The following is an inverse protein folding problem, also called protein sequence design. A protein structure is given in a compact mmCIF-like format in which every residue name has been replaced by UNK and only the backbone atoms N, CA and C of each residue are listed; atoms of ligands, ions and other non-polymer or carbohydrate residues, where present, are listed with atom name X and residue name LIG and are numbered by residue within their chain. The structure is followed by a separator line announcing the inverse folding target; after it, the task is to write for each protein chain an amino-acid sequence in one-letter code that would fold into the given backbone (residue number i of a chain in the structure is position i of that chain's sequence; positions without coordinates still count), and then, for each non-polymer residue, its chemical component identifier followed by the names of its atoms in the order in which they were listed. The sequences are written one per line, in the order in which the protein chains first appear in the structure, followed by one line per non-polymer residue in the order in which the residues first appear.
data_IF_742884294785
#
_entry.id   IF_742884294785
#
_cell.length_a   1.000
_cell.length_b   1.000
_cell.length_c   1.000
_cell.angle_alpha   90.00
_cell.angle_beta   90.00
_cell.angle_gamma   90.00
#
_symmetry.space_group_name_H-M   'P 1'
#
loop_
_entity.id
_entity.type
_entity.pdbx_description
1 polymer ?
#
# COMPACT_ATOMS: atom_id res chain seq x y z
N UNK A 1 7.49 -22.44 8.07
CA UNK A 1 8.96 -22.51 8.76
C UNK A 1 9.56 -21.28 9.43
N UNK A 2 9.45 -19.98 9.32
CA UNK A 2 10.04 -18.94 9.23
C UNK A 2 9.66 -18.92 10.70
N UNK A 3 8.13 -18.54 11.05
CA UNK A 3 8.02 -18.56 12.57
C UNK A 3 8.15 -19.66 13.63
N UNK A 4 8.41 -20.80 13.01
CA UNK A 4 8.73 -22.20 13.90
C UNK A 4 10.40 -21.43 14.45
N UNK A 5 11.29 -20.81 13.57
CA UNK A 5 12.81 -20.29 13.85
C UNK A 5 12.31 -19.38 14.77
N UNK A 6 11.44 -18.13 14.47
CA UNK A 6 11.85 -16.84 15.08
C UNK A 6 10.89 -16.82 16.19
N UNK A 7 9.51 -17.03 16.43
CA UNK A 7 8.61 -16.59 17.43
C UNK A 7 8.58 -16.78 18.42
N UNK A 8 9.55 -18.48 19.25
CA UNK A 8 9.85 -19.03 19.64
C UNK A 8 11.31 -19.02 20.13
N UNK A 9 12.26 -18.30 19.53
CA UNK A 9 13.85 -17.97 19.52
C UNK A 9 13.93 -17.18 20.33
N UNK A 10 14.11 -17.55 22.02
CA UNK A 10 14.82 -16.40 23.14
C UNK A 10 15.56 -15.39 22.09
N UNK A 11 16.92 -15.51 21.41
CA UNK A 11 17.51 -14.39 20.95
C UNK A 11 16.84 -13.50 19.59
N UNK A 12 15.77 -13.64 19.20
CA UNK A 12 15.20 -13.17 18.89
C UNK A 12 14.19 -12.07 19.47
N UNK A 13 13.28 -12.53 19.80
CA UNK A 13 12.23 -12.20 21.26
C UNK A 13 13.54 -10.75 21.89
N UNK A 14 14.44 -11.37 22.55
CA UNK A 14 15.30 -10.60 23.40
C UNK A 14 15.57 -9.09 22.79
N UNK A 15 15.68 -9.47 21.11
CA UNK A 15 16.59 -8.32 20.50
C UNK A 15 15.06 -7.54 20.11
N UNK A 16 14.02 -7.64 19.88
CA UNK A 16 12.59 -7.10 18.95
C UNK A 16 11.66 -6.90 20.19
N UNK A 17 11.75 -7.21 21.56
CA UNK A 17 10.72 -7.11 22.36
C UNK A 17 10.92 -5.37 23.24
N UNK A 18 10.11 -5.04 23.42
CA UNK A 18 9.76 -3.52 23.98
C UNK A 18 11.41 -2.76 23.59
N UNK A 19 11.53 -3.26 22.06
CA UNK A 19 12.31 -2.22 21.03
C UNK A 19 11.52 -0.99 20.30
N UNK A 20 11.92 0.23 20.30
CA UNK A 20 11.17 1.15 19.28
C UNK A 20 9.71 0.97 19.54
N UNK A 21 9.37 1.05 20.79
CA UNK A 21 7.73 1.32 21.55
C UNK A 21 7.44 2.89 20.86
N UNK A 22 5.62 2.57 20.14
CA UNK A 22 5.19 3.65 19.50
C UNK A 22 3.84 3.37 20.59
N UNK A 23 3.39 4.82 20.93
CA UNK A 23 1.82 4.21 21.87
C UNK A 23 1.16 4.47 20.79
N UNK A 24 0.02 3.93 20.93
CA UNK A 24 -1.57 4.52 20.16
C UNK A 24 -1.69 5.72 20.01
N UNK A 25 -1.46 6.73 21.22
CA UNK A 25 -1.65 8.46 20.70
C UNK A 25 -0.51 9.01 19.80
N UNK A 26 0.85 8.46 20.30
CA UNK A 26 1.93 8.87 19.76
C UNK A 26 1.45 8.46 17.77
N UNK A 27 1.26 7.08 17.53
CA UNK A 27 1.39 6.42 16.10
C UNK A 27 0.18 7.80 15.35
N UNK A 28 -0.94 8.40 16.10
CA UNK A 28 -2.02 8.70 15.55
C UNK A 28 -1.47 9.89 15.55
N UNK A 29 -0.89 10.58 16.46
CA UNK A 29 -0.31 11.80 16.41
C UNK A 29 0.55 12.63 15.11
N UNK A 30 1.40 10.75 15.01
CA UNK A 30 2.51 11.26 13.96
C UNK A 30 2.18 11.03 12.93
N UNK A 31 1.22 10.31 12.18
CA UNK A 31 0.06 9.85 10.88
C UNK A 31 0.83 8.73 10.79
N UNK A 32 1.06 7.88 11.43
CA UNK A 32 1.38 6.23 11.36
C UNK A 32 0.53 5.75 10.62
N UNK A 33 0.49 4.64 9.76
CA UNK A 33 -0.26 4.02 8.73
C UNK A 33 0.32 2.17 8.39
N UNK A 34 -0.66 1.65 8.42
CA UNK A 34 -0.23 0.32 8.06
C UNK A 34 0.34 -0.61 9.16
N UNK A 35 0.97 -1.74 9.19
CA UNK A 35 1.60 -2.34 9.93
C UNK A 35 2.11 -1.65 11.30
N UNK A 36 2.77 -0.60 11.14
CA UNK A 36 3.01 0.42 12.20
C UNK A 36 2.11 1.08 12.91
N UNK A 37 1.30 1.17 12.27
CA UNK A 37 0.20 1.58 13.73
C UNK A 37 -1.15 0.36 14.04
N UNK A 38 -1.06 -0.44 13.41
CA UNK A 38 -2.19 -1.86 13.74
C UNK A 38 -0.95 -2.54 14.77
N UNK A 39 0.78 -2.26 14.75
CA UNK A 39 0.96 -2.83 15.86
C UNK A 39 1.31 -2.15 17.27
N UNK A 40 0.76 -1.33 16.57
CA UNK A 40 0.72 0.24 18.47
C UNK A 40 -1.13 0.30 18.72
N UNK A 41 -1.93 -0.76 18.31
CA UNK A 41 -3.56 -0.51 18.62
C UNK A 41 -4.63 0.43 17.42
N UNK A 42 -4.03 1.04 16.55
CA UNK A 42 -4.67 1.20 15.45
C UNK A 42 -5.54 1.00 14.78
N UNK A 43 -6.95 0.29 14.89
CA UNK A 43 -7.29 -0.79 13.65
C UNK A 43 -7.53 -0.46 12.53
N UNK A 44 -7.08 0.90 11.98
CA UNK A 44 -7.17 0.94 10.85
C UNK A 44 -6.63 0.44 9.38
N UNK A 45 -7.48 0.21 8.70
CA UNK A 45 -7.04 -0.84 7.35
C UNK A 45 -8.04 -0.55 5.99
N UNK A 46 -7.68 0.60 5.31
CA UNK A 46 -8.27 1.29 4.07
C UNK A 46 -9.24 0.43 3.48
N UNK A 47 -8.42 -1.23 3.43
CA UNK A 47 -9.39 -2.16 2.34
C UNK A 47 -10.38 -2.66 2.84
N UNK A 48 -10.76 -2.22 4.49
CA UNK A 48 -12.05 -2.69 5.09
C UNK A 48 -12.95 -1.42 5.61
N UNK A 49 -11.93 -0.65 5.58
CA UNK A 49 -12.63 1.52 5.84
C UNK A 49 -13.36 1.40 5.35
N UNK A 50 -12.12 1.96 3.65
CA UNK A 50 -12.48 2.81 2.73
C UNK A 50 -12.14 1.70 1.34
N UNK A 51 -13.45 0.60 1.09
CA UNK A 51 -12.84 -0.19 0.21
C UNK A 51 -12.75 -0.03 -1.46
N UNK A 52 -12.08 -0.73 -1.48
CA UNK A 52 -11.03 -0.01 -3.34
C UNK A 52 -11.44 -1.63 -4.47
N UNK A 53 -11.29 -1.21 -5.36
CA UNK A 53 -11.82 -2.52 -5.98
C UNK A 53 -12.37 -3.68 -6.01
N UNK A 54 -11.95 -5.10 -5.44
CA UNK A 54 -13.11 -5.96 -5.19
C UNK A 54 -12.51 -6.31 -3.80
N UNK A 55 -11.92 -5.64 -2.50
CA UNK A 55 -11.78 -5.64 -1.55
C UNK A 55 -12.81 -5.96 -0.26
N UNK A 56 -14.20 -5.40 -0.83
CA UNK A 56 -15.22 -5.75 0.14
C UNK A 56 -15.98 -7.48 -0.49
N UNK A 57 -15.62 -7.89 -1.10
CA UNK A 57 -15.78 -9.23 -1.42
C UNK A 57 -15.63 -10.37 -1.06
N UNK A 58 -14.07 -10.19 -0.34
CA UNK A 58 -13.11 -11.10 0.17
C UNK A 58 -13.35 -11.11 1.59
N UNK A 59 -13.38 -12.30 2.41
CA UNK A 59 -13.51 -12.19 4.16
C UNK A 59 -11.43 -12.60 4.68
N UNK A 60 -11.36 -11.46 5.05
CA UNK A 60 -9.83 -11.58 5.67
C UNK A 60 -9.60 -10.88 6.76
N UNK A 61 -8.97 -10.69 7.81
CA UNK A 61 -9.14 -10.41 9.12
C UNK A 61 -7.70 -9.10 9.63
N UNK A 62 -8.11 -8.41 10.14
CA UNK A 62 -7.20 -7.12 10.10
C UNK A 62 -6.48 -7.38 11.58
N UNK A 63 -5.08 -7.74 11.07
CA UNK A 63 -4.24 -8.16 11.91
C UNK A 63 -3.58 -7.16 12.98
N UNK A 64 -4.19 -6.89 13.76
CA UNK A 64 -3.68 -5.50 15.38
C UNK A 64 -3.21 -5.87 16.25
N UNK A 65 -1.85 -5.20 16.62
CA UNK A 65 -1.67 -5.53 18.34
C UNK A 65 -1.31 -4.28 19.08
N UNK A 66 -1.57 -4.50 20.54
CA UNK A 66 -1.23 -3.55 21.53
C UNK A 66 -0.14 -3.21 21.61
N UNK A 67 1.46 -4.10 21.54
CA UNK A 67 2.46 -3.68 22.61
C UNK A 67 3.60 -2.47 21.71
N UNK A 68 3.31 -2.03 20.67
CA UNK A 68 3.65 -1.32 19.74
C UNK A 68 5.40 -1.31 19.63
N UNK A 69 5.92 -2.59 19.84
CA UNK A 69 7.02 -2.61 19.78
C UNK A 69 7.56 -3.14 18.46
N UNK A 70 9.02 -3.38 18.13
CA UNK A 70 9.76 -3.95 17.40
C UNK A 70 8.55 -5.57 16.68
N UNK A 71 8.60 -6.26 17.89
CA UNK A 71 8.09 -7.93 17.87
C UNK A 71 6.67 -7.69 17.62
N UNK A 72 5.61 -6.50 18.17
CA UNK A 72 4.57 -6.83 17.15
C UNK A 72 4.30 -6.49 16.15
N UNK A 73 5.25 -4.98 15.51
CA UNK A 73 5.59 -5.22 13.66
C UNK A 73 5.84 -5.95 13.14
N UNK A 74 6.56 -7.13 13.80
CA UNK A 74 6.81 -8.58 12.94
C UNK A 74 5.84 -9.49 13.35
N UNK A 75 5.08 -9.57 14.09
CA UNK A 75 3.73 -10.58 14.50
C UNK A 75 2.59 -9.77 13.52
N UNK A 76 2.14 -8.79 13.60
CA UNK A 76 1.29 -7.93 12.48
C UNK A 76 1.95 -8.43 10.75
N UNK A 77 2.81 -8.42 10.65
CA UNK A 77 3.38 -8.28 9.32
C UNK A 77 3.03 -10.27 8.86
N UNK A 78 3.49 -10.70 9.95
CA UNK A 78 3.57 -12.42 10.17
C UNK A 78 2.31 -13.31 9.67
N UNK A 79 0.88 -12.37 10.24
CA UNK A 79 -0.73 -12.47 10.03
C UNK A 79 -1.13 -11.77 9.27
N UNK A 80 -0.28 -10.64 8.65
CA UNK A 80 -0.38 -10.36 7.57
C UNK A 80 -0.40 -11.06 6.05
N UNK A 81 0.88 -12.05 6.10
CA UNK A 81 1.32 -12.95 4.88
C UNK A 81 -0.08 -13.70 4.93
N UNK A 82 -0.58 -14.43 5.83
CA UNK A 82 -1.27 -15.23 5.98
C UNK A 82 -2.56 -14.91 5.18
N UNK A 83 -3.59 -13.75 5.73
CA UNK A 83 -4.35 -13.52 5.61
C UNK A 83 -4.36 -12.99 3.57
N UNK A 84 -3.21 -12.85 3.88
CA UNK A 84 -2.74 -12.58 2.07
C UNK A 84 -3.14 -14.03 1.21
N UNK A 85 -2.67 -14.56 1.95
CA UNK A 85 -2.84 -15.63 1.03
C UNK A 85 -4.12 -16.36 0.77
N UNK A 86 -4.87 -16.23 2.30
CA UNK A 86 -6.42 -16.70 2.02
C UNK A 86 -7.54 -15.70 0.85
N UNK A 87 -6.53 -14.82 0.88
CA UNK A 87 -7.47 -13.51 -0.21
C UNK A 87 -6.78 -14.38 -1.42
N UNK A 88 -6.04 -14.65 -2.12
CA UNK A 88 -5.40 -15.06 -2.76
C UNK A 88 -5.95 -16.55 -3.28
N UNK A 89 -6.33 -17.51 -2.60
CA UNK A 89 -7.20 -18.43 -2.55
C UNK A 89 -8.44 -18.44 -2.70
N UNK A 90 -9.08 -17.57 -2.34
CA UNK A 90 -10.78 -16.58 -2.23
C UNK A 90 -10.89 -16.53 -3.59
N UNK A 91 -9.83 -15.50 -3.98
CA UNK A 91 -9.97 -14.86 -5.55
C UNK A 91 -9.51 -16.02 -6.87
N UNK A 92 -8.89 -16.74 -6.19
CA UNK A 92 -8.49 -18.07 -7.38
C UNK A 92 -9.94 -18.89 -7.44
N UNK A 93 -10.81 -19.02 -6.15
CA UNK A 93 -12.32 -20.19 -6.33
C UNK A 93 -13.21 -19.30 -7.26
N UNK A 94 -13.08 -17.54 -6.95
CA UNK A 94 -14.25 -17.06 -7.27
C UNK A 94 -13.88 -15.89 -8.43
N UNK A 95 -12.51 -16.25 -9.42
CA UNK A 95 -12.13 -15.47 -10.13
C UNK A 95 -13.43 -15.51 -11.29
N UNK A 96 -14.15 -14.26 -11.60
CA UNK A 96 -15.50 -14.31 -12.41
C UNK A 96 -14.95 -14.31 -13.95
N UNK A 97 -15.42 -14.91 -14.97
CA UNK A 97 -15.15 -14.27 -16.46
C UNK A 97 -15.60 -13.00 -16.68
N UNK A 98 -14.45 -12.35 -17.71
CA UNK A 98 -15.48 -11.21 -18.29
C UNK A 98 -14.12 -10.34 -19.28
N UNK A 99 -14.51 -9.27 -19.44
CA UNK A 99 -12.72 -8.60 -19.94
C UNK A 99 -12.18 -8.19 -18.55
N UNK A 100 -11.07 -7.92 -19.09
CA UNK A 100 -9.78 -7.38 -18.08
C UNK A 100 -9.67 -5.88 -18.24
N UNK A 101 -10.01 -4.77 -19.26
CA UNK A 101 -9.88 -3.78 -19.65
C UNK A 101 -11.59 -2.96 -20.01
N UNK A 102 -11.52 -2.24 -19.56
CA UNK A 102 -12.62 -1.26 -19.92
C UNK A 102 -12.94 -1.84 -21.28
N UNK A 103 -14.19 -1.33 -21.65
CA UNK A 103 -14.31 -1.26 -23.48
C UNK A 103 -14.08 -0.37 -24.06
N UNK A 104 -13.93 -0.56 -25.82
CA UNK A 104 -13.60 0.16 -26.66
C UNK A 104 -14.13 1.72 -26.56
N UNK A 105 -15.03 1.60 -26.10
CA UNK A 105 -16.03 3.02 -25.91
C UNK A 105 -15.91 3.91 -25.34
N UNK A 106 -15.10 3.44 -23.92
CA UNK A 106 -14.95 4.22 -22.92
C UNK A 106 -13.60 5.15 -23.21
N UNK A 107 -12.65 4.88 -24.47
CA UNK A 107 -11.23 5.28 -24.87
C UNK A 107 -10.32 5.88 -23.78
N UNK A 108 -10.41 4.54 -23.02
CA UNK A 108 -9.48 4.88 -21.87
C UNK A 108 -8.25 3.52 -21.67
N UNK A 109 -8.21 2.79 -22.55
CA UNK A 109 -7.28 1.15 -22.66
C UNK A 109 -7.49 1.34 -23.74
N UNK A 110 -5.85 1.05 -24.20
CA UNK A 110 -5.59 0.52 -25.75
C UNK A 110 -6.47 -0.92 -26.22
N UNK A 111 -6.56 -0.79 -27.25
CA UNK A 111 -7.52 -1.98 -27.80
C UNK A 111 -6.59 -3.10 -28.35
N UNK A 112 -7.35 -3.99 -27.92
CA UNK A 112 -6.58 -5.34 -28.40
C UNK A 112 -5.89 -5.34 -29.98
N UNK A 113 -4.88 -6.06 -29.66
CA UNK A 113 -4.33 -5.95 -31.30
C UNK A 113 -5.17 -6.71 -32.34
N UNK A 114 -5.50 -7.61 -32.37
CA UNK A 114 -6.62 -8.45 -32.74
C UNK A 114 -7.67 -7.08 -33.36
N UNK A 115 -8.37 -6.26 -32.56
CA UNK A 115 -9.55 -5.03 -32.87
C UNK A 115 -9.38 -4.13 -33.23
N UNK A 116 -7.32 -4.08 -33.49
CA UNK A 116 -6.93 -2.65 -34.17
C UNK A 116 -6.86 -3.42 -35.52
N UNK A 117 -6.50 -4.37 -36.28
CA UNK A 117 -6.06 -4.64 -37.61
C UNK A 117 -7.73 -5.90 -37.82
N UNK A 118 -8.77 -5.37 -37.29
CA UNK A 118 -10.03 -5.84 -37.86
C UNK A 118 -10.79 -5.41 -37.72
N UNK A 119 -11.05 -4.17 -36.99
CA UNK A 119 -12.24 -2.70 -36.91
C UNK A 119 -11.25 -2.15 -36.95
N UNK A 120 -12.15 -0.48 -37.90
CA UNK A 120 -11.66 0.69 -38.43
C UNK A 120 -11.72 1.52 -36.89
N UNK A 121 -12.66 1.19 -36.15
CA UNK A 121 -12.80 1.67 -34.27
C UNK A 121 -11.94 1.53 -33.58
N UNK A 122 -11.71 -0.05 -33.74
CA UNK A 122 -9.87 -0.18 -32.99
C UNK A 122 -8.62 0.56 -33.31
N UNK A 123 -8.73 0.49 -34.86
CA UNK A 123 -7.45 1.28 -35.59
C UNK A 123 -7.63 2.94 -35.14
N UNK A 124 -9.04 3.76 -35.20
CA UNK A 124 -8.74 5.12 -34.95
C UNK A 124 -8.72 5.37 -33.43
N UNK A 125 -8.48 4.33 -32.24
CA UNK A 125 -9.07 4.38 -30.50
C UNK A 125 -7.59 4.24 -30.37
N UNK A 126 -6.41 3.53 -30.76
CA UNK A 126 -5.62 2.83 -31.03
C UNK A 126 -4.63 4.17 -31.33
N UNK A 127 -5.19 4.64 -32.52
CA UNK A 127 -4.07 6.31 -33.09
C UNK A 127 -4.96 7.12 -32.64
N UNK A 128 -6.08 7.89 -31.57
CA UNK A 128 -5.98 8.57 -30.72
C UNK A 128 -5.62 8.72 -29.48
N UNK A 129 -5.12 7.43 -28.90
CA UNK A 129 -4.56 7.15 -27.39
C UNK A 129 -3.39 7.30 -27.65
N UNK A 130 -2.47 7.04 -28.47
CA UNK A 130 -1.23 6.22 -29.02
C UNK A 130 -0.18 7.85 -29.06
N UNK A 131 -1.39 9.24 -29.92
CA UNK A 131 -1.06 10.46 -30.49
C UNK A 131 -1.04 11.25 -29.13
N UNK A 132 0.40 11.56 -28.83
CA UNK A 132 0.61 12.62 -27.81
C UNK A 132 -0.35 14.17 -28.41
N UNK A 133 -0.91 13.86 -29.10
CA UNK A 133 -1.76 15.30 -29.14
C UNK A 133 -3.35 15.38 -29.48
N UNK A 134 -3.30 14.21 -28.85
CA UNK A 134 -4.71 13.58 -28.42
C UNK A 134 -4.84 13.05 -27.53
N UNK A 135 -5.51 13.18 -26.35
CA UNK A 135 -5.51 11.95 -25.02
C UNK A 135 -7.10 11.54 -24.45
N UNK A 136 -7.15 11.41 -23.55
CA UNK A 136 -8.63 11.15 -23.27
C UNK A 136 -8.84 12.70 -22.25
N UNK A 137 -10.00 13.06 -22.43
CA UNK A 137 -10.31 14.31 -21.77
C UNK A 137 -10.24 14.10 -20.14
N UNK A 138 -9.02 15.10 -19.25
CA UNK A 138 -8.86 14.85 -18.61
C UNK A 138 -9.83 16.57 -17.81
N UNK A 139 -10.82 16.12 -16.71
CA UNK A 139 -11.49 16.85 -15.81
C UNK A 139 -10.47 17.81 -14.95
N UNK A 140 -10.69 19.04 -15.34
CA UNK A 140 -9.81 19.90 -14.58
C UNK A 140 -10.38 20.44 -12.94
N UNK A 141 -10.18 19.07 -11.99
CA UNK A 141 -10.42 19.08 -10.79
C UNK A 141 -9.27 18.56 -9.93
N UNK A 142 -9.20 18.42 -8.77
CA UNK A 142 -8.34 17.50 -7.50
C UNK A 142 -9.07 16.44 -7.30
N UNK A 143 -7.83 15.45 -6.62
CA UNK A 143 -8.32 13.79 -6.30
C UNK A 143 -7.41 13.90 -5.34
N UNK A 144 -7.72 13.19 -3.86
CA UNK A 144 -6.70 12.41 -3.63
C UNK A 144 -7.23 10.97 -3.22
N UNK A 145 -6.62 9.72 -3.98
CA UNK A 145 -6.79 8.28 -3.87
C UNK A 145 -5.89 7.79 -2.66
N UNK A 146 -5.94 6.82 -2.09
CA UNK A 146 -4.73 5.82 -1.95
C UNK A 146 -5.22 4.40 -1.65
N UNK A 147 -4.91 3.81 -1.41
CA UNK A 147 -4.33 2.48 -0.74
C UNK A 147 -3.94 1.61 0.47
N UNK A 148 -3.79 0.83 0.92
CA UNK A 148 -3.19 0.08 1.55
C UNK A 148 -2.12 -0.51 0.94
N UNK A 149 -0.81 -0.16 1.20
CA UNK A 149 0.50 -0.41 0.78
C UNK A 149 0.69 -1.37 1.26
N UNK A 150 1.75 -2.31 1.17
CA UNK A 150 2.24 -3.27 3.16
C UNK A 150 3.02 -2.32 3.85
N UNK A 151 3.62 -1.46 3.71
CA UNK A 151 4.32 -0.14 4.41
C UNK A 151 3.11 0.70 5.04
N UNK A 152 1.68 0.98 4.62
CA UNK A 152 1.01 1.47 5.29
C UNK A 152 0.19 2.63 3.69
N UNK A 153 -0.31 3.64 4.21
CA UNK A 153 -1.45 4.19 3.52
C UNK A 153 -0.34 4.75 1.82
N UNK A 154 -0.43 4.40 0.99
CA UNK A 154 0.13 4.74 -0.05
C UNK A 154 -0.64 5.50 -1.07
N UNK A 155 -1.14 7.31 -0.91
CA UNK A 155 -1.80 7.76 -1.23
C UNK A 155 -1.19 8.98 -2.52
N UNK A 156 -2.18 9.23 -3.49
CA UNK A 156 -1.78 10.72 -4.60
C UNK A 156 -2.68 11.27 -4.58
N UNK A 157 -1.95 12.90 -4.39
CA UNK A 157 -2.81 13.50 -4.25
C UNK A 157 -3.02 14.55 -6.22
N UNK A 158 -3.81 14.22 -6.88
CA UNK A 158 -3.47 15.12 -8.51
C UNK A 158 -4.33 16.02 -8.68
N UNK A 159 -3.75 17.02 -9.42
CA UNK A 159 -4.49 17.95 -9.90
C UNK A 159 -4.58 18.21 -11.24
N UNK A 160 -5.41 17.71 -12.08
CA UNK A 160 -5.90 18.22 -13.29
C UNK A 160 -6.09 19.62 -13.79
N UNK A 161 -5.37 20.22 -15.20
CA UNK A 161 -5.66 21.39 -16.16
C UNK A 161 -6.53 21.37 -17.00
N UNK A 162 -7.04 19.97 -17.04
CA UNK A 162 -7.35 19.75 -18.13
C UNK A 162 -7.16 19.56 -19.74
N UNK A 163 -5.64 19.05 -19.23
CA UNK A 163 -4.23 19.20 -20.40
C UNK A 163 -4.23 17.95 -20.03
N UNK A 164 -3.25 16.86 -21.51
CA UNK A 164 -3.00 15.62 -20.85
C UNK A 164 -1.94 15.45 -20.32
N UNK A 165 -1.78 16.51 -19.40
CA UNK A 165 -0.58 16.16 -18.21
C UNK A 165 -1.04 16.81 -16.48
N UNK A 166 -0.80 15.58 -16.11
CA UNK A 166 -0.82 16.11 -14.07
C UNK A 166 -0.40 17.57 -14.16
N UNK A 167 -1.28 18.43 -13.93
CA UNK A 167 -0.60 20.27 -13.80
C UNK A 167 -0.09 19.71 -12.23
N UNK A 168 -0.19 18.70 -11.25
CA UNK A 168 0.58 18.31 -9.96
C UNK A 168 0.15 17.43 -9.86
N UNK A 169 1.11 16.21 -9.93
CA UNK A 169 1.27 14.71 -8.89
C UNK A 169 2.17 14.66 -7.66
N UNK A 170 1.30 14.61 -6.31
CA UNK A 170 2.09 14.92 -4.85
C UNK A 170 1.73 13.67 -4.56
N UNK A 171 2.83 12.81 -4.18
CA UNK A 171 2.64 11.01 -3.87
C UNK A 171 2.52 11.42 -2.64
N UNK A 172 2.05 10.79 -0.99
CA UNK A 172 2.01 10.34 0.19
C UNK A 172 2.42 9.22 0.51
N UNK A 173 3.94 9.03 0.77
CA UNK A 173 4.61 7.60 1.08
C UNK A 173 4.22 7.56 2.66
N UNK A 174 4.37 5.88 2.63
CA UNK A 174 3.94 5.31 4.14
C UNK A 174 5.64 5.84 4.39
N UNK A 175 6.24 5.42 3.70
CA UNK A 175 8.24 5.15 4.26
C UNK A 175 8.86 6.63 4.81
N UNK A 176 8.06 8.01 4.53
CA UNK A 176 8.49 8.97 5.10
C UNK A 176 7.99 9.63 6.38
N UNK A 177 6.63 8.72 6.70
CA UNK A 177 5.77 9.73 7.59
C UNK A 177 6.93 8.56 8.91
N UNK A 178 7.04 7.09 8.24
CA UNK A 178 7.82 6.01 9.24
C UNK A 178 8.87 6.38 9.26
N UNK A 179 9.87 6.79 8.59
CA UNK A 179 10.90 7.07 8.86
C UNK A 179 11.07 8.80 9.66
N UNK A 180 10.39 9.60 9.76
CA UNK A 180 10.44 10.44 10.36
C UNK A 180 9.99 10.08 12.15
N UNK A 181 9.66 9.36 12.26
CA UNK A 181 9.70 8.46 13.37
C UNK A 181 10.23 7.80 14.46
N UNK A 182 11.58 7.56 13.27
CA UNK A 182 12.70 6.70 13.59
C UNK A 182 13.73 7.31 14.67
N UNK A 183 14.01 8.83 14.41
CA UNK A 183 14.64 9.40 15.83
C UNK A 183 14.02 9.81 17.10
N UNK A 184 12.42 9.61 17.43
CA UNK A 184 11.94 9.16 18.29
C UNK A 184 12.05 8.01 18.61
N UNK A 185 12.15 6.71 18.04
CA UNK A 185 11.91 5.65 18.26
C UNK A 185 13.48 5.09 18.94
N UNK A 186 14.80 5.63 18.75
CA UNK A 186 16.00 4.93 19.06
C UNK A 186 16.25 5.88 20.53
N UNK A 187 15.22 6.53 20.70
CA UNK A 187 15.48 7.52 21.94
C UNK A 187 15.73 6.45 22.95
N UNK A 188 17.11 6.40 24.05
CA UNK A 188 17.17 5.62 24.88
C UNK A 188 17.39 4.14 24.77
N UNK A 189 17.68 3.43 23.74
CA UNK A 189 18.25 2.56 23.22
C UNK A 189 19.47 2.47 22.74
N UNK A 190 20.14 1.09 22.67
CA UNK A 190 21.25 0.91 22.34
C UNK A 190 21.68 0.83 20.43
N UNK A 191 23.25 1.12 20.22
CA UNK A 191 23.50 1.32 19.15
C UNK A 191 22.61 -0.06 18.13
N UNK A 192 23.32 -1.39 18.88
CA UNK A 192 22.23 -2.45 18.47
C UNK A 192 21.52 -2.34 17.73
N UNK A 193 20.03 -1.76 18.46
CA UNK A 193 18.68 -1.60 18.56
C UNK A 193 18.29 -0.92 17.56
N UNK A 194 18.97 0.13 16.87
CA UNK A 194 18.65 1.15 16.24
C UNK A 194 18.31 0.19 14.87
N UNK A 195 19.51 -1.17 14.49
CA UNK A 195 19.24 -2.03 13.37
C UNK A 195 18.02 -2.78 13.27
N UNK A 196 17.69 -3.31 14.54
CA UNK A 196 15.98 -3.44 15.07
C UNK A 196 14.78 -2.58 14.36
N UNK A 197 15.16 -1.63 14.91
CA UNK A 197 14.47 -0.67 15.06
C UNK A 197 14.05 0.13 13.18
N UNK A 198 15.33 0.44 12.49
CA UNK A 198 15.30 0.72 11.18
C UNK A 198 14.31 -0.30 10.15
N UNK A 199 14.91 -1.80 10.82
CA UNK A 199 14.16 -2.68 9.91
C UNK A 199 12.60 -3.07 10.48
N UNK A 200 11.98 -2.77 11.77
CA UNK A 200 11.14 -3.01 12.06
C UNK A 200 9.90 -2.25 10.92
N UNK A 201 10.32 -1.10 10.72
CA UNK A 201 9.35 0.27 10.10
C UNK A 201 9.59 -0.03 7.93
N UNK A 202 10.64 -0.84 7.43
CA UNK A 202 10.35 -1.34 6.70
C UNK A 202 10.81 -0.24 5.98
N UNK A 203 11.46 0.50 5.70
CA UNK A 203 12.05 1.72 4.70
C UNK A 203 12.77 1.29 3.63
N UNK A 204 11.70 1.82 2.26
CA UNK A 204 12.39 1.49 0.66
C UNK A 204 13.02 2.82 0.49
N UNK A 205 14.11 3.14 0.21
CA UNK A 205 14.96 4.25 0.18
C UNK A 205 14.45 5.08 -1.22
N UNK A 206 14.03 4.14 -2.34
CA UNK A 206 13.31 5.05 -3.32
C UNK A 206 11.88 5.31 -3.00
N UNK A 207 10.91 5.00 -2.30
CA UNK A 207 9.85 5.75 -1.87
C UNK A 207 10.17 6.84 -1.09
N UNK A 208 11.48 6.80 -0.48
CA UNK A 208 11.50 8.14 0.62
C UNK A 208 12.05 9.12 0.04
N UNK A 209 12.53 9.08 -1.44
CA UNK A 209 13.69 10.39 -1.86
C UNK A 209 12.59 10.91 -3.08
N UNK A 210 11.74 10.33 -3.77
CA UNK A 210 10.57 10.77 -4.64
C UNK A 210 10.97 11.86 -5.21
#
# INVERSE_FOLDING_TARGET
DMERLLNRNRIFVDRTKGVGLLTKEEAINRGATGPVARASGVTRDLRRDEPYLAYSDFDFQVSCASAGDCYARYLVRMQEMRESLKIVEQAVENLPSGPVDVGIDERMALPTKKQVYSTIEGTISHFELSMSNRGFEVPCEEAYAAIEAPNGELGFYLVGDGGDQAYRARCRPPSVLNFAMFPHLIRGHTLSDVVAVLGSLNIIAAELDR
#
